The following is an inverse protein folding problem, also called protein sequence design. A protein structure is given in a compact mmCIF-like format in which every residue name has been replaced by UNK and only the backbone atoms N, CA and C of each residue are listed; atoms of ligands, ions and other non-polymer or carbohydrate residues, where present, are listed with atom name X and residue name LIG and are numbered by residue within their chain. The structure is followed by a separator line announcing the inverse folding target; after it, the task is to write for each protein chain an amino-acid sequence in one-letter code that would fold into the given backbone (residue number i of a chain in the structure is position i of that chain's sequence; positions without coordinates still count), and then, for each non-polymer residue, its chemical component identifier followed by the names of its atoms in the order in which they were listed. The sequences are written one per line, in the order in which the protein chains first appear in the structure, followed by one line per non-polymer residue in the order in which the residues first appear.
data_IF_867332562177
#
_entry.id   IF_867332562177
#
_cell.length_a   1.000
_cell.length_b   1.000
_cell.length_c   1.000
_cell.angle_alpha   90.00
_cell.angle_beta   90.00
_cell.angle_gamma   90.00
#
_symmetry.space_group_name_H-M   'P 1'
#
loop_
_entity.id
_entity.type
_entity.pdbx_description
1 polymer ?
#
# COMPACT_ATOMS: atom_id res chain seq x y z
N UNK A 1 14.00 -14.29 44.96
CA UNK A 1 14.69 -15.14 44.19
C UNK A 1 12.84 -15.59 43.49
N UNK A 2 12.45 -14.61 42.52
CA UNK A 2 11.41 -15.45 42.09
C UNK A 2 11.03 -16.40 41.29
N UNK A 3 10.06 -17.13 40.84
CA UNK A 3 10.25 -18.56 40.13
C UNK A 3 10.91 -17.97 38.47
N UNK A 4 11.78 -18.57 38.02
CA UNK A 4 12.49 -18.73 36.54
C UNK A 4 10.61 -18.78 35.68
N UNK A 5 10.30 -18.08 35.09
CA UNK A 5 9.70 -18.26 33.83
C UNK A 5 10.15 -18.84 32.91
N UNK A 6 10.37 -20.73 32.27
CA UNK A 6 10.34 -20.82 31.23
C UNK A 6 9.42 -20.85 30.26
N UNK A 7 8.80 -19.87 29.68
CA UNK A 7 7.83 -19.77 28.51
C UNK A 7 8.27 -20.20 27.38
N UNK A 8 9.16 -21.03 27.45
CA UNK A 8 10.03 -21.62 25.93
C UNK A 8 8.70 -22.49 24.99
N UNK A 9 7.61 -22.65 25.04
CA UNK A 9 6.69 -22.99 24.30
C UNK A 9 7.00 -22.46 22.68
N UNK A 10 7.63 -22.87 22.26
CA UNK A 10 7.87 -22.56 20.53
C UNK A 10 6.70 -23.68 20.13
N UNK A 11 5.25 -22.68 19.94
CA UNK A 11 3.95 -23.34 19.49
C UNK A 11 4.80 -23.11 17.68
N UNK A 12 4.86 -23.99 17.25
CA UNK A 12 5.05 -23.78 15.44
C UNK A 12 3.93 -24.07 15.51
N UNK A 13 3.17 -22.82 15.22
CA UNK A 13 1.52 -22.66 14.88
C UNK A 13 1.91 -22.84 13.17
N UNK A 14 1.91 -24.32 12.75
CA UNK A 14 1.48 -24.54 11.28
C UNK A 14 0.35 -23.38 10.63
N UNK A 15 0.88 -22.23 9.95
CA UNK A 15 -0.05 -21.73 9.20
C UNK A 15 -0.53 -20.76 9.99
N UNK A 16 0.27 -19.69 11.20
CA UNK A 16 -0.70 -18.91 11.95
C UNK A 16 -1.95 -17.83 11.68
N UNK A 17 -2.51 -17.82 11.72
CA UNK A 17 -3.57 -16.75 11.79
C UNK A 17 -3.14 -15.69 10.87
N UNK A 18 -2.84 -15.34 9.62
CA UNK A 18 -2.13 -14.63 9.47
C UNK A 18 -3.61 -13.56 8.40
N UNK A 19 -3.25 -11.93 8.78
CA UNK A 19 -4.24 -10.84 8.38
C UNK A 19 -3.64 -10.00 7.43
N UNK A 20 -4.42 -9.88 6.22
CA UNK A 20 -3.59 -8.61 5.54
C UNK A 20 -3.35 -7.61 5.94
N UNK A 21 -3.88 -6.89 7.42
CA UNK A 21 -3.31 -6.01 8.28
C UNK A 21 -2.16 -6.35 8.69
N UNK A 22 -1.82 -7.18 9.32
CA UNK A 22 -0.15 -7.90 9.89
C UNK A 22 0.66 -7.55 8.62
N UNK A 23 0.53 -8.58 7.60
CA UNK A 23 1.16 -7.90 6.10
C UNK A 23 1.68 -6.54 5.90
N UNK A 24 0.53 -6.01 5.89
CA UNK A 24 0.36 -4.17 5.47
C UNK A 24 1.64 -3.81 6.84
N UNK A 25 1.14 -4.11 7.92
CA UNK A 25 2.46 -3.46 8.96
C UNK A 25 3.63 -3.67 8.92
N UNK A 26 4.23 -4.83 8.22
CA UNK A 26 5.59 -5.92 8.23
C UNK A 26 5.90 -5.02 6.91
N UNK A 27 5.50 -5.17 5.97
CA UNK A 27 5.62 -4.80 4.12
C UNK A 27 5.81 -3.00 3.95
N UNK A 28 5.74 -2.42 5.02
CA UNK A 28 5.17 -1.39 4.80
C UNK A 28 6.08 -0.51 4.39
N UNK A 29 7.31 -0.56 4.84
CA UNK A 29 8.75 0.57 4.48
C UNK A 29 8.87 -0.55 3.11
N UNK A 30 9.13 -1.85 3.08
CA UNK A 30 9.40 -2.53 1.47
C UNK A 30 8.87 -2.01 0.64
N UNK A 31 6.96 -1.82 0.75
CA UNK A 31 6.28 -1.42 -0.09
C UNK A 31 6.59 0.44 -0.65
N UNK A 32 6.83 0.70 0.49
CA UNK A 32 7.48 1.92 0.47
C UNK A 32 8.61 2.77 -0.45
N UNK A 33 9.52 1.57 -0.33
CA UNK A 33 10.90 1.30 -0.96
C UNK A 33 11.09 0.83 -2.27
N UNK A 34 10.01 -0.45 -2.80
CA UNK A 34 9.22 -0.85 -4.15
C UNK A 34 7.97 -0.95 -4.12
N UNK A 35 7.39 0.12 -4.38
CA UNK A 35 5.84 -0.21 -4.87
C UNK A 35 5.34 -1.02 -6.19
N UNK A 36 6.54 -1.53 -6.63
CA UNK A 36 6.16 -2.85 -7.65
C UNK A 36 6.39 -4.06 -7.10
N UNK A 37 6.87 -4.41 -5.78
CA UNK A 37 7.19 -5.40 -4.87
C UNK A 37 5.72 -6.41 -5.40
N UNK A 38 6.05 -7.72 -6.02
CA UNK A 38 5.14 -8.43 -6.05
C UNK A 38 4.36 -9.48 -4.92
N UNK A 39 3.15 -9.81 -5.43
CA UNK A 39 2.78 -11.03 -4.19
C UNK A 39 3.85 -12.20 -3.71
N UNK A 40 4.65 -12.54 -5.14
CA UNK A 40 5.14 -14.00 -4.71
C UNK A 40 6.75 -13.57 -4.31
N UNK A 41 7.00 -12.63 -4.46
CA UNK A 41 8.28 -11.66 -3.27
C UNK A 41 7.75 -10.90 -2.16
N UNK A 42 6.99 -11.25 -2.05
CA UNK A 42 5.99 -11.39 -0.41
C UNK A 42 5.56 -12.67 0.25
N UNK A 43 5.75 -13.43 -0.53
CA UNK A 43 5.63 -14.75 0.02
C UNK A 43 6.75 -14.97 0.35
N UNK A 44 7.52 -15.04 -0.45
CA UNK A 44 8.97 -15.49 -0.44
C UNK A 44 9.62 -14.62 1.06
N UNK A 45 9.63 -13.22 1.09
CA UNK A 45 9.43 -12.68 2.44
C UNK A 45 9.53 -13.28 3.55
N UNK A 46 8.62 -13.30 3.54
CA UNK A 46 7.80 -14.21 4.66
C UNK A 46 7.77 -15.32 5.41
N UNK A 47 8.53 -16.25 4.03
CA UNK A 47 8.80 -17.37 4.26
C UNK A 47 10.29 -17.65 4.85
N UNK A 48 10.98 -16.59 4.21
CA UNK A 48 12.50 -16.50 4.56
C UNK A 48 12.76 -15.70 6.09
N UNK A 49 12.06 -14.46 6.36
CA UNK A 49 12.40 -13.94 7.50
C UNK A 49 11.59 -14.17 9.16
N UNK A 50 10.22 -15.05 8.73
CA UNK A 50 9.21 -15.31 9.92
C UNK A 50 8.94 -16.90 9.61
N UNK A 51 9.43 -17.81 8.57
CA UNK A 51 9.05 -19.65 8.25
C UNK A 51 7.78 -19.22 8.14
N UNK A 52 7.02 -18.53 7.55
CA UNK A 52 5.58 -18.27 7.28
C UNK A 52 5.40 -18.64 6.04
N UNK A 53 4.39 -19.51 5.46
CA UNK A 53 4.16 -19.72 3.99
C UNK A 53 2.62 -18.90 4.22
N UNK A 54 2.63 -17.68 3.73
CA UNK A 54 1.48 -16.87 3.18
C UNK A 54 0.99 -16.95 2.12
N UNK A 55 -0.92 -17.22 2.06
CA UNK A 55 -1.35 -17.27 1.47
C UNK A 55 -1.34 -15.82 0.40
N UNK A 56 -1.18 -16.19 -1.32
CA UNK A 56 -1.25 -14.99 -2.01
C UNK A 56 -2.47 -14.45 -1.90
N UNK A 57 -3.37 -14.52 -1.32
CA UNK A 57 -4.51 -13.41 -1.08
C UNK A 57 -3.98 -12.00 -0.01
N UNK A 58 -3.32 -13.02 1.16
CA UNK A 58 -2.76 -11.64 2.07
C UNK A 58 -1.24 -11.28 1.60
N UNK A 59 -0.28 -11.68 0.78
CA UNK A 59 0.44 -10.90 0.00
C UNK A 59 -0.16 -9.45 -0.55
N UNK A 60 -0.94 -9.68 -1.80
CA UNK A 60 -1.75 -9.09 -2.23
C UNK A 60 -2.29 -8.13 -1.51
N UNK A 61 -3.63 -8.51 -0.71
CA UNK A 61 -4.50 -7.57 0.07
C UNK A 61 -3.25 -6.59 0.93
N UNK A 62 -2.64 -7.21 1.69
CA UNK A 62 -1.39 -6.57 2.07
C UNK A 62 -0.25 -5.48 1.77
N UNK A 63 -0.04 -5.53 0.39
CA UNK A 63 0.31 -4.59 -0.30
C UNK A 63 -0.72 -3.51 -0.58
N UNK A 64 -2.06 -3.80 -1.04
CA UNK A 64 -2.95 -3.27 -1.61
C UNK A 64 -3.23 -1.80 -0.58
N UNK A 65 -3.42 -2.69 0.70
CA UNK A 65 -3.79 -1.98 1.83
C UNK A 65 -2.48 -0.73 2.37
N UNK A 66 -0.89 -1.00 2.07
CA UNK A 66 0.20 -0.52 2.22
C UNK A 66 0.51 0.41 1.39
N UNK A 67 0.02 0.17 0.00
CA UNK A 67 0.17 1.56 -0.58
C UNK A 67 -1.15 2.59 -0.57
N UNK A 68 -2.12 2.28 -0.19
CA UNK A 68 -3.40 2.88 0.45
C UNK A 68 -2.83 3.88 1.30
N UNK A 69 -1.87 3.50 2.45
CA UNK A 69 -1.39 3.84 3.60
C UNK A 69 -0.72 4.83 3.45
N UNK A 70 0.34 4.61 2.40
CA UNK A 70 1.78 5.37 1.70
C UNK A 70 1.03 6.48 1.32
N UNK A 71 0.16 6.56 -0.42
CA UNK A 71 -0.32 7.40 -1.05
C UNK A 71 -1.57 7.73 -1.17
N UNK A 72 -2.67 7.52 0.36
CA UNK A 72 -3.51 7.74 0.69
C UNK A 72 -4.45 6.97 -0.72
N UNK A 73 -5.84 7.39 -0.02
CA UNK A 73 -7.05 6.77 -0.83
C UNK A 73 -6.92 7.55 -2.32
N UNK A 74 -7.90 7.32 -3.81
CA UNK A 74 -7.69 7.50 -4.76
C UNK A 74 -8.07 8.87 -4.57
N UNK A 75 -8.79 9.74 -3.92
CA UNK A 75 -9.31 11.14 -3.80
C UNK A 75 -7.74 11.89 -3.54
N UNK A 76 -6.47 11.43 -2.39
CA UNK A 76 -5.80 12.44 -2.54
C UNK A 76 -4.69 12.27 -3.78
N UNK A 77 -4.51 10.82 -4.51
CA UNK A 77 -4.05 11.04 -5.81
C UNK A 77 -4.32 12.32 -6.92
N UNK A 78 -5.92 12.06 -6.74
CA UNK A 78 -6.53 13.09 -7.70
C UNK A 78 -6.52 14.71 -7.54
N UNK A 79 -6.07 15.18 -6.23
CA UNK A 79 -6.03 16.20 -5.69
C UNK A 79 -4.22 16.69 -6.33
N UNK A 80 -3.46 15.89 -6.67
CA UNK A 80 -1.96 16.05 -7.51
C UNK A 80 -2.37 16.46 -8.81
N UNK A 81 -3.32 16.14 -9.48
CA UNK A 81 -3.55 16.40 -10.72
C UNK A 81 -3.98 17.60 -10.87
N UNK A 82 -4.78 18.42 -9.61
CA UNK A 82 -5.39 19.84 -9.83
C UNK A 82 -4.22 20.59 -9.59
N UNK A 83 -3.54 20.35 -8.96
CA UNK A 83 -2.34 20.93 -8.86
C UNK A 83 -1.22 20.89 -9.88
N UNK A 84 -1.31 19.95 -10.81
CA UNK A 84 -0.35 19.47 -11.64
C UNK A 84 -1.07 20.82 -12.80
N UNK A 85 -3.01 20.92 -13.10
CA UNK A 85 -3.17 21.59 -14.04
C UNK A 85 -3.08 22.66 -13.73
N UNK A 86 -3.26 23.68 -12.77
CA UNK A 86 -3.01 24.86 -12.28
C UNK A 86 -1.29 25.16 -12.93
N UNK A 87 -1.06 24.51 -12.66
CA UNK A 87 0.68 24.63 -12.87
C UNK A 87 1.49 24.65 -14.30
N UNK A 88 0.48 23.84 -14.67
CA UNK A 88 0.63 23.48 -16.51
C UNK A 88 -0.01 25.11 -17.20
N UNK A 89 -1.32 25.67 -16.43
CA UNK A 89 -1.42 26.94 -17.21
C UNK A 89 -1.20 27.85 -16.87
N UNK A 90 -0.67 28.07 -15.60
CA UNK A 90 0.22 29.24 -15.12
C UNK A 90 1.73 29.32 -16.05
N UNK A 91 2.32 28.42 -16.56
CA UNK A 91 3.78 27.92 -16.83
C UNK A 91 3.59 28.28 -18.80
N UNK A 92 2.31 27.43 -19.09
CA UNK A 92 2.86 27.82 -20.34
C UNK A 92 1.30 28.32 -21.16
N UNK A 93 1.26 30.28 -20.99
CA UNK A 93 0.34 30.77 -21.37
C UNK A 93 -0.50 30.30 -23.10
N UNK A 94 -1.52 29.76 -23.09
CA UNK A 94 -2.04 29.69 -24.95
C UNK A 94 -2.49 27.99 -24.60
N UNK A 95 -1.80 27.07 -23.68
CA UNK A 95 -2.45 25.66 -23.19
C UNK A 95 -3.98 25.65 -22.70
N UNK A 96 -4.56 24.91 -23.08
CA UNK A 96 -5.65 24.48 -23.22
C UNK A 96 -5.91 23.15 -22.40
N UNK A 97 -6.92 23.24 -21.08
CA UNK A 97 -6.65 22.10 -20.00
C UNK A 97 -8.16 21.85 -19.98
N UNK A 98 -8.77 20.47 -20.29
CA UNK A 98 -10.37 20.15 -19.30
C UNK A 98 -10.12 19.47 -18.50
N UNK A 99 -9.99 19.51 -17.79
CA UNK A 99 -10.00 18.84 -16.49
C UNK A 99 -11.67 18.13 -15.53
N UNK A 100 -12.14 16.76 -15.68
CA UNK A 100 -13.34 16.88 -15.20
C UNK A 100 -13.18 15.99 -13.87
N UNK A 101 -13.63 16.25 -12.97
CA UNK A 101 -14.02 15.25 -11.46
C UNK A 101 -15.26 15.34 -11.25
N UNK A 102 -15.77 14.24 -10.61
CA UNK A 102 -17.41 13.80 -10.16
C UNK A 102 -17.24 14.96 -8.74
N UNK A 103 -18.42 15.56 -8.73
CA UNK A 103 -18.65 16.78 -8.00
C UNK A 103 -18.75 16.33 -6.31
N UNK A 104 -19.52 15.13 -6.32
CA UNK A 104 -19.64 14.80 -5.05
C UNK A 104 -18.54 13.90 -4.16
N UNK A 105 -18.12 13.01 -5.13
CA UNK A 105 -17.23 12.00 -5.13
C UNK A 105 -15.33 12.62 -4.87
N UNK A 106 -15.25 13.92 -5.74
CA UNK A 106 -14.41 14.10 -6.01
C UNK A 106 -12.86 13.33 -6.90
N UNK A 107 -13.66 11.69 -7.13
CA UNK A 107 -13.15 11.36 -8.37
C UNK A 107 -12.58 11.77 -9.69
N UNK A 108 -11.51 11.55 -9.70
CA UNK A 108 -11.51 11.69 -11.32
C UNK A 108 -12.08 11.34 -12.55
N UNK A 109 -12.93 12.06 -13.42
CA UNK A 109 -13.20 11.35 -14.78
C UNK A 109 -12.51 10.96 -16.08
N UNK A 110 -11.76 12.66 -16.38
CA UNK A 110 -11.12 12.73 -17.48
C UNK A 110 -10.09 13.68 -17.65
N UNK A 111 -8.91 13.71 -18.28
CA UNK A 111 -8.15 15.26 -18.76
C UNK A 111 -7.81 14.75 -19.93
N UNK A 112 -8.06 16.89 -20.69
CA UNK A 112 -7.29 16.70 -21.84
C UNK A 112 -6.38 18.00 -21.89
N UNK A 113 -5.60 17.78 -22.72
CA UNK A 113 -4.14 18.63 -22.56
C UNK A 113 -3.63 18.98 -23.88
#
# INVERSE_FOLDING_TARGET
MGPDHTCGAVFVVNNPPMTSRLVKFLMLEHVRDNPLINAKEIINHFRMEYGVLLKYYFAWSGKELAIKEIHGGDTLSYHQLVWFVDSLLKTNPGSHVAFESDPITHKFVRIFI
#
